data_IF_745492035175
#
_entry.id   IF_745492035175
#
_cell.length_a   1.000
_cell.length_b   1.000
_cell.length_c   1.000
_cell.angle_alpha   90.00
_cell.angle_beta   90.00
_cell.angle_gamma   90.00
#
_symmetry.space_group_name_H-M   'P 1'
#
loop_
_entity.id
_entity.type
_entity.pdbx_description
1 polymer ?
#
# COMPACT_ATOMS: atom_id res chain seq x y z
N UNK A 1 -106.60 54.98 32.40
CA UNK A 1 -106.53 55.42 31.02
C UNK A 1 -104.77 54.84 31.34
N UNK A 2 -103.90 54.70 30.97
CA UNK A 2 -102.78 54.92 30.04
C UNK A 2 -102.01 53.87 29.63
N UNK A 3 -101.49 53.69 28.43
CA UNK A 3 -101.62 53.13 27.31
C UNK A 3 -100.81 51.92 27.11
N UNK A 4 -100.86 50.58 26.64
CA UNK A 4 -99.90 50.05 26.21
C UNK A 4 -99.00 50.12 25.29
N UNK A 5 -97.67 49.68 24.73
CA UNK A 5 -96.96 49.65 23.34
C UNK A 5 -95.89 48.93 23.68
N UNK A 6 -95.26 47.58 23.61
CA UNK A 6 -95.17 47.32 22.31
C UNK A 6 -93.40 46.87 22.32
N UNK A 7 -92.57 45.78 21.71
CA UNK A 7 -91.52 45.47 21.66
C UNK A 7 -91.28 44.30 21.97
N UNK A 8 -91.40 43.16 21.01
CA UNK A 8 -91.35 41.93 20.53
C UNK A 8 -89.74 41.81 19.89
N UNK A 9 -88.81 42.13 20.43
CA UNK A 9 -87.33 41.78 20.17
C UNK A 9 -87.35 39.83 19.32
N UNK A 10 -87.36 40.03 17.91
CA UNK A 10 -86.85 38.71 17.08
C UNK A 10 -85.15 38.67 16.97
N UNK A 11 -85.07 38.16 17.58
CA UNK A 11 -83.64 37.66 17.83
C UNK A 11 -83.57 36.69 16.30
N UNK A 12 -82.77 36.69 15.24
CA UNK A 12 -82.58 36.44 13.90
C UNK A 12 -81.11 35.67 14.46
N UNK A 13 -80.99 34.20 14.70
CA UNK A 13 -79.70 33.66 14.67
C UNK A 13 -79.82 33.40 12.79
N UNK A 14 -77.90 33.88 12.40
CA UNK A 14 -77.20 33.93 11.79
C UNK A 14 -77.24 32.51 11.70
N UNK A 15 -77.10 31.43 11.11
CA UNK A 15 -76.00 30.66 10.52
C UNK A 15 -75.16 31.11 9.61
N UNK A 16 -73.83 30.79 10.65
CA UNK A 16 -72.54 31.68 9.57
C UNK A 16 -71.28 30.03 9.71
N UNK A 17 -71.45 29.25 8.79
CA UNK A 17 -71.19 27.85 8.66
C UNK A 17 -69.29 27.85 8.14
N UNK A 18 -68.53 27.94 8.70
CA UNK A 18 -67.31 27.94 8.43
C UNK A 18 -66.47 26.56 8.30
N UNK A 19 -66.26 25.80 7.27
CA UNK A 19 -64.90 24.62 7.11
C UNK A 19 -64.26 24.28 8.17
N UNK A 20 -64.06 23.85 8.68
CA UNK A 20 -63.07 23.00 10.22
C UNK A 20 -61.84 22.47 9.58
N UNK A 21 -60.60 23.27 9.87
CA UNK A 21 -59.60 23.00 9.18
C UNK A 21 -59.14 21.59 10.35
N UNK A 22 -58.60 21.29 9.26
CA UNK A 22 -58.34 19.40 9.92
C UNK A 22 -56.88 19.90 10.82
N UNK A 23 -56.78 20.29 11.98
CA UNK A 23 -56.10 20.28 12.80
C UNK A 23 -55.38 18.57 13.41
N UNK A 24 -54.28 18.44 12.94
CA UNK A 24 -53.90 17.12 13.30
C UNK A 24 -54.17 16.74 14.53
N UNK A 25 -54.43 16.80 15.35
CA UNK A 25 -54.20 16.61 17.13
C UNK A 25 -53.00 15.57 17.59
N UNK A 26 -52.21 15.97 17.63
CA UNK A 26 -50.91 15.34 17.79
C UNK A 26 -51.73 14.63 19.17
N UNK A 27 -51.35 13.25 19.48
CA UNK A 27 -51.97 12.64 20.62
C UNK A 27 -51.08 13.34 22.02
N UNK A 28 -52.00 13.58 23.26
CA UNK A 28 -51.65 14.54 24.09
C UNK A 28 -50.79 13.32 25.07
N UNK A 29 -50.78 11.91 24.66
CA UNK A 29 -49.87 10.72 25.04
C UNK A 29 -48.24 11.30 24.60
N UNK A 30 -48.27 11.01 23.33
CA UNK A 30 -47.14 11.58 23.03
C UNK A 30 -45.90 13.36 23.61
N UNK A 31 -46.92 14.05 23.37
CA UNK A 31 -46.72 15.36 24.31
C UNK A 31 -46.32 15.01 25.70
N UNK A 32 -46.92 14.32 26.84
CA UNK A 32 -46.81 14.31 27.77
C UNK A 32 -45.34 13.61 28.00
N UNK A 33 -45.38 12.41 27.62
CA UNK A 33 -43.99 11.86 27.34
C UNK A 33 -42.81 12.15 26.67
N UNK A 34 -42.94 13.09 26.06
CA UNK A 34 -42.05 14.09 25.05
C UNK A 34 -41.92 15.41 26.22
N UNK A 35 -42.49 15.90 26.88
CA UNK A 35 -42.19 16.59 28.29
C UNK A 35 -42.05 15.98 29.10
N UNK A 36 -41.79 14.86 29.82
CA UNK A 36 -41.21 14.32 30.61
C UNK A 36 -40.21 13.90 30.27
N UNK A 37 -39.80 13.34 28.92
CA UNK A 37 -38.27 12.94 28.35
C UNK A 37 -37.14 14.13 27.99
N UNK A 38 -37.92 15.47 27.84
CA UNK A 38 -37.32 16.41 28.09
C UNK A 38 -36.57 17.13 29.36
N UNK A 39 -38.09 17.37 30.31
CA UNK A 39 -37.50 17.39 31.66
C UNK A 39 -36.03 16.57 32.32
N UNK A 40 -36.24 15.29 31.89
CA UNK A 40 -35.24 14.34 32.46
C UNK A 40 -34.12 14.53 31.78
N UNK A 41 -34.27 14.77 30.56
CA UNK A 41 -33.03 15.63 29.44
C UNK A 41 -32.56 16.50 29.91
N UNK A 42 -33.19 17.48 30.68
CA UNK A 42 -32.37 18.94 30.80
C UNK A 42 -31.26 19.05 32.25
N UNK A 43 -32.46 17.78 32.87
CA UNK A 43 -31.73 17.49 34.57
C UNK A 43 -30.43 16.52 34.38
N UNK A 44 -30.35 15.75 33.19
CA UNK A 44 -29.69 14.37 33.14
C UNK A 44 -29.15 14.36 31.63
N UNK A 45 -29.30 15.11 30.99
CA UNK A 45 -28.51 15.26 29.49
C UNK A 45 -27.09 15.42 29.77
N UNK A 46 -26.47 15.31 30.52
CA UNK A 46 -24.99 15.33 30.30
C UNK A 46 -24.76 13.99 31.03
N UNK A 47 -25.34 12.94 31.54
CA UNK A 47 -24.96 11.71 31.64
C UNK A 47 -25.42 11.13 30.59
N UNK A 48 -26.59 11.62 29.32
CA UNK A 48 -26.46 11.06 28.34
C UNK A 48 -25.65 11.23 27.76
N UNK A 49 -24.71 12.57 27.79
CA UNK A 49 -23.62 12.79 26.70
C UNK A 49 -22.39 12.31 27.36
N UNK A 50 -22.33 11.79 28.63
CA UNK A 50 -21.04 10.76 29.01
C UNK A 50 -21.31 9.53 28.65
N UNK A 51 -22.66 9.09 28.63
CA UNK A 51 -22.87 7.87 28.14
C UNK A 51 -22.60 7.27 26.80
N UNK A 52 -22.65 8.28 25.74
CA UNK A 52 -22.67 8.64 24.46
C UNK A 52 -20.78 8.69 24.09
N UNK A 53 -20.42 9.28 25.10
CA UNK A 53 -18.84 9.50 25.14
C UNK A 53 -18.31 8.64 25.13
N UNK A 54 -19.10 7.65 26.50
CA UNK A 54 -18.14 6.18 27.30
C UNK A 54 -18.19 5.22 26.02
N UNK A 55 -19.46 4.92 25.66
CA UNK A 55 -19.54 4.04 24.25
C UNK A 55 -18.86 4.28 23.23
N UNK A 56 -18.33 5.32 22.95
CA UNK A 56 -17.87 6.33 21.57
C UNK A 56 -15.81 5.11 21.97
N UNK A 57 -15.71 5.72 23.24
CA UNK A 57 -14.65 5.36 24.29
C UNK A 57 -14.47 3.62 23.77
N UNK A 58 -15.53 3.22 24.65
CA UNK A 58 -15.74 1.68 24.50
C UNK A 58 -15.21 1.04 23.17
N UNK A 59 -15.90 1.65 22.26
CA UNK A 59 -15.75 0.81 20.96
C UNK A 59 -14.51 0.86 20.78
N UNK A 60 -14.03 2.27 20.18
CA UNK A 60 -12.97 2.25 20.21
C UNK A 60 -11.76 1.58 20.78
N UNK A 61 -11.74 0.90 21.89
CA UNK A 61 -10.84 0.07 22.44
C UNK A 61 -11.35 -1.05 22.44
N UNK A 62 -12.92 -1.60 22.64
CA UNK A 62 -13.11 -3.11 22.07
C UNK A 62 -12.93 -3.49 21.00
N UNK A 63 -12.80 -2.29 19.62
CA UNK A 63 -12.71 -2.76 18.14
C UNK A 63 -11.68 -2.98 18.07
N UNK A 64 -10.40 -2.74 18.60
CA UNK A 64 -8.86 -2.99 18.66
C UNK A 64 -8.65 -4.50 19.27
N UNK A 65 -9.54 -4.94 20.26
CA UNK A 65 -9.61 -5.85 20.98
C UNK A 65 -10.33 -7.29 20.09
N UNK A 66 -11.36 -6.79 19.74
CA UNK A 66 -12.33 -7.75 19.15
C UNK A 66 -11.65 -8.12 17.56
N UNK A 67 -10.93 -7.12 16.76
CA UNK A 67 -10.14 -7.44 15.67
C UNK A 67 -9.13 -8.22 15.87
N UNK A 68 -7.98 -8.53 17.00
CA UNK A 68 -7.03 -8.61 17.36
C UNK A 68 -7.64 -10.39 17.90
N UNK A 69 -9.09 -10.19 18.18
CA UNK A 69 -9.49 -11.97 18.52
C UNK A 69 -9.55 -12.65 17.17
N UNK A 70 -10.82 -11.95 16.33
CA UNK A 70 -11.03 -12.28 15.35
C UNK A 70 -9.92 -12.60 13.72
N UNK A 71 -8.79 -11.74 14.14
CA UNK A 71 -7.26 -12.16 13.49
C UNK A 71 -6.88 -13.63 13.68
N UNK A 72 -7.06 -13.95 14.93
CA UNK A 72 -6.18 -14.52 15.86
C UNK A 72 -7.39 -16.37 15.31
N UNK A 73 -8.27 -16.26 15.84
CA UNK A 73 -9.49 -17.22 14.86
C UNK A 73 -9.21 -17.46 13.50
N UNK A 74 -9.29 -16.66 12.55
CA UNK A 74 -8.82 -16.84 11.17
C UNK A 74 -7.58 -17.43 11.03
N UNK A 75 -6.37 -17.26 11.79
CA UNK A 75 -5.48 -17.28 11.87
C UNK A 75 -5.31 -18.92 12.05
N UNK A 76 -5.77 -19.42 13.44
CA UNK A 76 -5.73 -20.74 13.92
C UNK A 76 -7.08 -21.58 13.31
N UNK A 77 -7.98 -20.84 12.69
CA UNK A 77 -8.72 -22.04 11.57
C UNK A 77 -7.41 -21.79 9.67
N UNK A 78 -6.98 -21.12 9.49
CA UNK A 78 -6.30 -21.20 8.61
C UNK A 78 -5.00 -22.04 8.93
N UNK A 79 -4.39 -22.05 9.77
CA UNK A 79 -3.22 -22.77 10.39
C UNK A 79 -3.78 -24.39 10.37
N UNK A 80 -4.74 -24.53 10.96
CA UNK A 80 -5.60 -25.60 11.46
C UNK A 80 -5.88 -26.64 10.16
N UNK A 81 -6.33 -26.01 8.91
CA UNK A 81 -6.73 -26.37 7.69
C UNK A 81 -5.43 -26.95 6.85
N UNK A 82 -4.36 -25.41 7.07
CA UNK A 82 -2.60 -25.72 6.73
C UNK A 82 -2.21 -27.63 7.01
N UNK A 83 -2.34 -27.63 7.80
CA UNK A 83 -1.81 -28.87 8.81
C UNK A 83 -3.09 -30.18 8.56
N UNK A 84 -4.22 -29.75 8.38
CA UNK A 84 -5.12 -31.20 8.45
C UNK A 84 -5.27 -31.40 6.89
N UNK A 85 -5.08 -30.97 5.94
CA UNK A 85 -5.07 -30.68 4.08
C UNK A 85 -3.51 -31.06 3.69
N UNK A 86 -3.38 -32.31 3.43
CA UNK A 86 -1.84 -32.76 2.92
C UNK A 86 -2.08 -31.83 1.21
N UNK A 87 -2.79 -32.21 0.60
CA UNK A 87 -2.91 -31.91 -1.05
C UNK A 87 -2.70 -30.34 -0.63
N UNK A 88 -3.29 -29.66 -0.02
CA UNK A 88 -3.00 -28.03 -0.30
C UNK A 88 -1.25 -27.52 0.27
N UNK A 89 -0.53 -28.26 1.23
CA UNK A 89 0.90 -28.01 0.73
C UNK A 89 1.35 -29.14 -0.26
N UNK A 90 1.11 -30.08 -0.91
CA UNK A 90 1.57 -30.76 -2.28
C UNK A 90 1.41 -29.32 -2.61
N UNK A 91 0.49 -28.84 -3.60
CA UNK A 91 -0.01 -27.86 -4.42
C UNK A 91 1.42 -26.80 -3.67
N UNK A 92 1.45 -25.94 -2.58
CA UNK A 92 1.98 -25.18 -2.57
C UNK A 92 3.89 -25.40 -2.71
N UNK A 93 4.11 -26.40 -2.28
CA UNK A 93 5.37 -26.93 -3.08
C UNK A 93 5.24 -27.59 -4.54
N UNK A 94 4.51 -27.66 -5.39
CA UNK A 94 4.23 -27.66 -6.71
C UNK A 94 4.57 -26.32 -7.09
N UNK A 95 3.87 -25.22 -6.37
CA UNK A 95 3.69 -23.85 -6.60
C UNK A 95 5.27 -23.28 -6.43
N UNK A 96 5.99 -23.66 -5.98
CA UNK A 96 7.64 -22.86 -5.37
C UNK A 96 8.16 -23.77 -6.02
N UNK A 97 8.56 -25.10 -6.85
CA UNK A 97 9.00 -25.35 -7.73
C UNK A 97 9.17 -25.09 -9.28
N UNK A 98 7.41 -24.76 -9.32
CA UNK A 98 7.22 -24.25 -10.87
C UNK A 98 8.00 -22.59 -10.75
N UNK A 99 8.04 -21.97 -9.38
CA UNK A 99 8.87 -20.72 -9.23
C UNK A 99 10.51 -20.98 -9.70
N UNK A 100 10.82 -21.99 -9.36
CA UNK A 100 12.49 -22.02 -9.02
C UNK A 100 13.09 -22.65 -10.72
N UNK A 101 11.59 -23.52 -11.25
CA UNK A 101 11.79 -23.72 -12.48
C UNK A 101 12.18 -22.29 -13.69
N UNK A 102 11.15 -21.61 -13.40
CA UNK A 102 10.83 -20.48 -13.80
C UNK A 102 11.62 -19.61 -14.15
N UNK A 103 12.86 -19.40 -12.59
CA UNK A 103 14.08 -18.59 -12.45
C UNK A 103 14.97 -19.31 -12.98
N UNK A 104 15.61 -20.51 -12.81
CA UNK A 104 16.17 -21.19 -13.80
C UNK A 104 16.44 -21.04 -15.80
N UNK A 105 15.43 -21.16 -15.72
CA UNK A 105 14.67 -21.31 -17.23
C UNK A 105 15.52 -19.21 -17.72
N UNK A 106 15.10 -18.35 -17.04
CA UNK A 106 15.57 -16.94 -16.85
C UNK A 106 16.85 -17.05 -16.71
N UNK A 107 17.45 -17.76 -15.83
CA UNK A 107 19.16 -17.38 -15.54
C UNK A 107 19.82 -18.66 -16.76
N UNK A 108 19.01 -19.39 -17.29
CA UNK A 108 19.66 -20.15 -18.92
C UNK A 108 19.75 -19.53 -19.68
N UNK A 109 18.51 -18.54 -20.00
CA UNK A 109 18.55 -17.97 -21.33
C UNK A 109 19.29 -16.78 -20.90
N UNK A 110 19.76 -16.21 -20.01
CA UNK A 110 20.53 -14.73 -19.69
C UNK A 110 21.82 -15.34 -19.77
N UNK A 111 22.44 -16.40 -19.30
CA UNK A 111 23.85 -16.89 -19.44
C UNK A 111 23.71 -17.68 -21.31
N UNK A 112 22.92 -17.99 -21.82
CA UNK A 112 22.90 -18.13 -23.26
C UNK A 112 23.34 -17.15 -24.37
N UNK A 113 22.23 -15.92 -23.76
CA UNK A 113 22.75 -14.86 -24.41
C UNK A 113 24.11 -14.01 -24.46
N UNK A 114 24.62 -14.20 -22.92
CA UNK A 114 26.23 -13.60 -22.53
C UNK A 114 26.97 -14.47 -23.12
N UNK A 115 26.79 -15.68 -23.55
CA UNK A 115 27.80 -16.58 -23.60
C UNK A 115 27.90 -16.46 -25.41
N UNK A 116 26.71 -16.13 -26.08
CA UNK A 116 27.03 -15.62 -27.70
C UNK A 116 27.58 -14.21 -27.72
N UNK A 117 27.28 -13.29 -26.85
CA UNK A 117 28.02 -11.50 -26.97
C UNK A 117 29.54 -12.50 -26.70
N UNK A 118 29.55 -13.18 -25.98
CA UNK A 118 31.20 -13.49 -25.42
C UNK A 118 31.89 -13.62 -27.23
N UNK A 119 31.34 -15.10 -27.33
CA UNK A 119 31.88 -15.18 -28.51
C UNK A 119 32.00 -14.01 -29.81
N UNK A 120 30.94 -13.10 -29.70
CA UNK A 120 30.89 -12.83 -30.70
C UNK A 120 32.25 -11.53 -30.47
N UNK A 121 32.08 -10.64 -29.38
CA UNK A 121 33.47 -10.36 -28.75
C UNK A 121 34.94 -10.59 -29.37
N UNK A 122 34.77 -11.80 -28.56
CA UNK A 122 36.26 -13.14 -29.05
C UNK A 122 36.63 -12.72 -30.74
N UNK A 123 35.25 -13.07 -31.52
CA UNK A 123 35.61 -13.22 -33.27
C UNK A 123 36.04 -11.23 -33.68
N UNK A 124 35.16 -10.28 -32.95
CA UNK A 124 35.37 -9.17 -33.47
C UNK A 124 37.14 -8.68 -32.77
N UNK A 125 37.55 -8.85 -31.84
CA UNK A 125 39.01 -8.98 -31.20
C UNK A 125 40.07 -9.49 -32.22
N UNK A 126 39.47 -11.23 -32.64
CA UNK A 126 40.56 -11.85 -33.48
C UNK A 126 40.35 -11.22 -35.30
N UNK A 127 39.13 -10.58 -35.41
CA UNK A 127 39.62 -9.92 -36.45
C UNK A 127 39.86 -8.15 -36.76
N UNK A 128 40.00 -7.16 -35.40
CA UNK A 128 40.65 -6.87 -34.98
C UNK A 128 42.29 -6.49 -34.95
N UNK A 129 42.70 -7.89 -34.31
CA UNK A 129 44.27 -8.32 -34.53
C UNK A 129 45.06 -8.30 -36.11
N UNK A 130 44.13 -9.69 -36.56
CA UNK A 130 44.03 -9.87 -38.30
C UNK A 130 44.76 -8.19 -38.90
N UNK A 131 43.68 -7.52 -39.22
CA UNK A 131 43.10 -6.06 -39.86
C UNK A 131 44.16 -5.29 -39.00
N UNK A 132 44.65 -5.20 -38.01
CA UNK A 132 46.28 -4.73 -37.79
C UNK A 132 47.05 -5.04 -37.61
N UNK A 133 47.41 -6.14 -37.87
CA UNK A 133 48.71 -6.84 -38.62
C UNK A 133 48.66 -6.92 -39.63
N UNK A 134 47.40 -6.74 -40.52
CA UNK A 134 47.70 -6.43 -41.69
C UNK A 134 48.07 -5.22 -42.28
N UNK A 135 47.20 -4.04 -41.79
CA UNK A 135 47.55 -2.73 -41.62
C UNK A 135 49.72 -2.27 -41.14
N UNK A 136 49.96 -3.27 -40.49
CA UNK A 136 51.62 -3.38 -40.17
C UNK A 136 52.17 -4.20 -41.24
N UNK A 137 51.77 -5.09 -41.91
CA UNK A 137 52.48 -5.46 -43.32
C UNK A 137 52.74 -4.42 -44.22
N UNK A 138 51.53 -3.86 -44.70
CA UNK A 138 51.09 -2.61 -45.60
C UNK A 138 51.88 -1.34 -45.21
N UNK A 139 52.76 -1.17 -43.91
CA UNK A 139 53.52 -0.14 -43.95
C UNK A 139 52.20 1.06 -43.03
N UNK A 140 50.71 0.81 -43.15
CA UNK A 140 49.99 1.77 -42.24
C UNK A 140 49.72 1.89 -40.90
N UNK A 141 50.22 0.79 -40.24
CA UNK A 141 50.55 0.63 -38.26
C UNK A 141 50.43 1.50 -37.79
N UNK A 142 51.36 3.06 -38.04
CA UNK A 142 52.17 3.62 -37.07
C UNK A 142 51.25 5.06 -38.20
N UNK A 143 49.89 5.44 -37.97
CA UNK A 143 49.51 6.80 -37.68
C UNK A 143 48.99 7.11 -36.48
N UNK A 144 49.43 8.29 -35.95
CA UNK A 144 49.55 8.76 -34.65
C UNK A 144 48.12 9.36 -34.50
N UNK A 145 47.90 9.66 -33.66
CA UNK A 145 46.68 9.73 -32.56
C UNK A 145 46.08 11.00 -33.13
N UNK A 146 45.93 11.46 -34.34
CA UNK A 146 45.23 12.93 -35.07
C UNK A 146 44.17 12.09 -35.86
N UNK A 147 43.36 12.81 -35.11
CA UNK A 147 41.60 12.56 -35.98
C UNK A 147 41.91 13.39 -37.10
N UNK A 148 41.65 13.60 -38.79
CA UNK A 148 41.48 13.79 -39.50
C UNK A 148 40.09 14.72 -39.62
N UNK A 149 40.25 15.99 -39.40
CA UNK A 149 38.88 16.81 -39.11
C UNK A 149 37.62 16.60 -40.50
N UNK A 150 37.79 15.28 -41.86
CA UNK A 150 37.09 15.67 -42.48
C UNK A 150 36.03 14.27 -42.08
N UNK A 151 35.44 14.20 -41.59
CA UNK A 151 34.14 13.40 -41.24
C UNK A 151 32.33 14.02 -40.76
N UNK A 152 32.00 14.61 -41.71
CA UNK A 152 30.73 15.89 -41.67
C UNK A 152 29.72 15.25 -40.66
N UNK A 153 29.55 16.13 -40.16
CA UNK A 153 28.78 15.97 -38.61
C UNK A 153 27.97 15.43 -39.20
N UNK A 154 27.17 14.27 -38.42
CA UNK A 154 26.00 13.75 -38.21
C UNK A 154 25.55 14.45 -36.90
N UNK A 155 24.38 14.92 -36.94
CA UNK A 155 23.93 15.67 -35.73
C UNK A 155 23.66 14.96 -34.43
N UNK A 156 24.97 14.61 -33.61
CA UNK A 156 25.56 14.93 -32.51
C UNK A 156 24.79 15.87 -32.28
N UNK A 157 23.65 15.84 -31.18
CA UNK A 157 23.54 16.84 -30.03
C UNK A 157 24.26 17.40 -29.25
N UNK A 158 25.24 18.35 -29.40
CA UNK A 158 26.08 19.42 -28.96
C UNK A 158 25.33 19.98 -27.33
N UNK A 159 25.70 18.91 -26.49
CA UNK A 159 24.90 19.12 -25.02
C UNK A 159 26.79 18.64 -24.51
N UNK A 160 27.18 19.96 -24.69
CA UNK A 160 28.54 19.81 -23.64
C UNK A 160 28.36 19.69 -22.11
N UNK A 161 28.12 18.29 -21.81
CA UNK A 161 28.27 18.11 -20.41
C UNK A 161 29.69 18.46 -19.31
N UNK A 162 29.35 19.63 -19.10
CA UNK A 162 30.23 19.83 -17.86
C UNK A 162 30.79 18.30 -17.23
N UNK A 163 32.13 18.41 -16.67
CA UNK A 163 32.54 17.51 -15.88
C UNK A 163 31.23 17.31 -14.67
N UNK A 164 29.99 16.82 -14.53
CA UNK A 164 29.49 15.99 -13.36
C UNK A 164 30.73 16.25 -12.22
N UNK A 165 30.50 16.73 -11.20
CA UNK A 165 31.38 16.51 -9.55
C UNK A 165 30.95 15.11 -9.78
N UNK A 166 31.99 14.27 -9.21
CA UNK A 166 31.95 13.07 -8.85
C UNK A 166 30.88 13.09 -7.46
N UNK A 167 29.42 13.14 -7.74
CA UNK A 167 28.92 12.57 -6.66
C UNK A 167 29.13 11.42 -5.96
N UNK A 168 30.07 10.93 -5.47
CA UNK A 168 30.45 9.83 -4.48
C UNK A 168 29.04 9.39 -3.93
N UNK A 169 28.01 8.83 -4.39
CA UNK A 169 26.90 8.68 -3.76
C UNK A 169 26.58 7.19 -2.27
N UNK A 170 28.61 6.89 -2.46
CA UNK A 170 28.82 6.40 -1.53
C UNK A 170 29.74 7.05 -0.89
N UNK A 171 29.38 7.38 0.58
CA UNK A 171 30.05 7.95 1.35
C UNK A 171 30.55 6.82 2.31
N UNK A 172 30.56 5.46 2.04
CA UNK A 172 31.07 4.11 2.89
C UNK A 172 30.95 3.38 1.60
N UNK A 173 31.76 2.74 1.41
CA UNK A 173 32.10 1.63 0.94
C UNK A 173 31.07 0.32 0.85
N UNK A 174 30.10 0.21 0.98
CA UNK A 174 29.20 -0.16 2.11
C UNK A 174 28.54 -0.61 0.72
N UNK A 175 28.88 -2.01 0.14
CA UNK A 175 28.39 -2.83 -0.83
C UNK A 175 26.70 -3.56 -0.03
N UNK A 176 25.72 -3.33 0.28
CA UNK A 176 24.78 -4.35 0.59
C UNK A 176 24.82 -5.88 0.21
N UNK A 177 25.42 -6.32 -0.75
CA UNK A 177 25.13 -7.26 -1.95
C UNK A 177 26.90 -7.94 -1.37
N UNK A 178 27.93 -7.38 -1.18
CA UNK A 178 29.33 -7.78 -0.70
C UNK A 178 29.63 -7.53 0.21
N UNK A 179 29.00 -6.82 1.07
CA UNK A 179 29.65 -6.97 2.46
C UNK A 179 31.06 -6.65 2.44
N UNK A 180 31.37 -5.02 3.38
CA UNK A 180 32.61 -4.63 3.24
C UNK A 180 33.93 -6.01 4.22
N UNK A 181 34.30 -5.94 3.10
CA UNK A 181 35.45 -6.96 3.65
C UNK A 181 36.84 -5.91 4.78
N UNK A 182 35.91 -5.57 6.24
CA UNK A 182 37.31 -5.85 6.91
C UNK A 182 37.20 -5.64 8.05
N UNK A 183 36.90 -6.40 9.03
CA UNK A 183 36.79 -7.08 10.46
C UNK A 183 35.24 -5.97 11.01
N UNK A 184 34.48 -7.17 10.97
CA UNK A 184 33.76 -7.05 12.20
C UNK A 184 32.25 -7.60 12.08
N UNK A 185 31.85 -8.97 12.65
CA UNK A 185 30.53 -9.19 12.33
C UNK A 185 30.77 -10.40 11.08
N UNK A 186 30.82 -11.27 10.77
CA UNK A 186 30.39 -12.75 9.62
C UNK A 186 29.69 -13.56 11.24
N UNK A 187 28.11 -13.54 11.13
CA UNK A 187 27.67 -14.37 12.04
C UNK A 187 27.73 -15.82 11.82
N UNK A 188 28.57 -16.55 12.11
CA UNK A 188 28.76 -18.09 12.46
C UNK A 188 28.32 -18.66 13.73
N UNK A 189 27.28 -19.33 13.84
CA UNK A 189 25.94 -19.74 14.45
C UNK A 189 27.39 -20.78 15.33
N UNK A 190 27.07 -20.42 17.02
CA UNK A 190 27.87 -21.52 17.90
C UNK A 190 27.83 -22.94 17.02
N UNK A 191 29.18 -23.57 17.11
CA UNK A 191 28.72 -25.09 16.70
C UNK A 191 28.24 -25.66 18.02
N UNK A 192 26.84 -26.33 17.52
CA UNK A 192 26.11 -27.37 18.68
C UNK A 192 26.69 -28.65 18.27
N UNK A 193 28.15 -28.63 19.26
CA UNK A 193 28.85 -30.08 19.76
C UNK A 193 29.04 -29.55 21.26
N UNK A 194 28.11 -30.41 21.41
CA UNK A 194 27.98 -30.47 22.80
C UNK A 194 29.31 -31.96 23.41
N UNK A 195 29.86 -31.70 24.31
CA UNK A 195 30.55 -32.56 25.29
C UNK A 195 31.94 -32.98 24.32
N UNK A 196 33.12 -32.89 25.54
CA UNK A 196 33.76 -33.46 25.55
C UNK A 196 35.51 -33.21 25.57
N UNK A 197 36.34 -32.97 26.85
CA UNK A 197 37.90 -32.87 26.78
C UNK A 197 37.52 -32.07 28.33
N UNK A 198 38.54 -32.47 29.90
CA UNK A 198 39.28 -33.26 30.11
C UNK A 198 40.45 -32.77 29.42
N UNK A 199 41.04 -32.20 30.55
CA UNK A 199 42.30 -31.71 30.94
C UNK A 199 42.82 -30.78 32.44
#
# INVERSE_FOLDING_TARGET
MDDADDGVEIEVEEDTNHPHVLENQTPNIILEYYGIAIRFLQQYGWFVLLGIILLLFLKSKLQVYFDQWLTRRKEEQEYAEHHKNPDRNMAKMAAMERSRQKMQEKLDREAALYAEKQKEREEEERAKKIKDWENHQQGKGYRSKYKPPDQQPKPSSSDSSKPKPKFTYRQNDFNPLTGQSSSGSSFRPSRRMGGGGGG
#
